data_IF_102100437631
#
_entry.id   IF_102100437631
#
_cell.length_a   1.000
_cell.length_b   1.000
_cell.length_c   1.000
_cell.angle_alpha   90.00
_cell.angle_beta   90.00
_cell.angle_gamma   90.00
#
_symmetry.space_group_name_H-M   'P 1'
#
loop_
_entity.id
_entity.type
_entity.pdbx_description
1 polymer ?
#
# COMPACT_ATOMS: atom_id res chain seq x y z
N UNK A 1 -11.93 14.23 -0.30
CA UNK A 1 -12.84 13.55 1.06
C UNK A 1 -11.88 12.11 1.19
N UNK A 2 -11.47 12.12 2.61
CA UNK A 2 -10.71 11.57 3.39
C UNK A 2 -11.39 10.34 3.72
N UNK A 3 -11.02 8.90 3.28
CA UNK A 3 -12.38 7.79 2.89
C UNK A 3 -11.30 6.87 4.32
N UNK A 4 -12.43 6.48 5.55
CA UNK A 4 -11.66 5.78 5.97
C UNK A 4 -12.67 4.29 5.87
N UNK A 5 -11.73 3.35 5.58
CA UNK A 5 -12.36 2.33 5.23
C UNK A 5 -11.89 1.07 5.49
N UNK A 6 -12.80 0.57 6.67
CA UNK A 6 -12.51 -0.12 8.10
C UNK A 6 -13.58 -1.76 7.65
N UNK A 7 -12.68 -2.52 6.99
CA UNK A 7 -13.15 -3.59 6.32
C UNK A 7 -13.13 -4.82 7.61
N UNK A 8 -14.09 -5.30 7.98
CA UNK A 8 -14.62 -6.10 9.35
C UNK A 8 -14.21 -7.95 8.31
N UNK A 9 -13.45 -8.23 9.09
CA UNK A 9 -12.88 -9.67 8.26
C UNK A 9 -13.66 -10.62 8.43
N UNK A 10 -14.47 -10.25 9.92
CA UNK A 10 -15.10 -11.65 10.24
C UNK A 10 -16.75 -12.43 9.84
N UNK A 11 -16.94 -10.88 9.37
CA UNK A 11 -17.80 -10.86 7.87
C UNK A 11 -17.52 -11.33 6.58
N UNK A 12 -16.62 -11.80 6.64
CA UNK A 12 -15.64 -11.77 4.74
C UNK A 12 -16.01 -13.33 4.11
N UNK A 13 -16.23 -14.27 5.33
CA UNK A 13 -16.23 -15.65 5.01
C UNK A 13 -18.02 -16.31 4.83
N UNK A 14 -19.08 -14.91 5.04
CA UNK A 14 -20.06 -15.35 4.48
C UNK A 14 -20.66 -14.78 3.60
N UNK A 15 -19.81 -13.89 2.82
CA UNK A 15 -19.98 -13.21 1.33
C UNK A 15 -19.69 -14.11 0.04
N UNK A 16 -20.39 -13.98 -0.79
CA UNK A 16 -20.37 -14.99 -1.99
C UNK A 16 -18.74 -14.83 -2.34
N UNK A 17 -18.23 -15.54 -2.98
CA UNK A 17 -16.50 -15.18 -3.40
C UNK A 17 -16.56 -14.37 -4.26
N UNK A 18 -17.68 -13.86 -5.31
CA UNK A 18 -17.94 -12.87 -7.01
C UNK A 18 -17.70 -11.37 -6.09
N UNK A 19 -19.01 -11.57 -4.58
CA UNK A 19 -18.79 -10.13 -4.18
C UNK A 19 -17.50 -10.23 -3.17
N UNK A 20 -17.00 -11.01 -2.64
CA UNK A 20 -15.30 -10.29 -2.59
C UNK A 20 -14.40 -9.68 -3.58
N UNK A 21 -14.81 -10.60 -4.50
CA UNK A 21 -13.70 -9.75 -5.44
C UNK A 21 -14.01 -8.34 -6.10
N UNK A 22 -15.20 -8.20 -5.98
CA UNK A 22 -15.75 -7.00 -6.60
C UNK A 22 -15.37 -5.95 -5.44
N UNK A 23 -15.54 -6.21 -4.25
CA UNK A 23 -15.65 -5.55 -3.06
C UNK A 23 -13.74 -5.24 -2.87
N UNK A 24 -13.26 -6.21 -3.12
CA UNK A 24 -11.61 -6.02 -3.21
C UNK A 24 -11.39 -5.20 -4.76
N UNK A 25 -11.83 -5.38 -5.83
CA UNK A 25 -11.38 -4.41 -6.74
C UNK A 25 -12.27 -3.19 -6.74
N UNK A 26 -13.38 -2.48 -6.01
CA UNK A 26 -13.16 -1.06 -5.59
C UNK A 26 -12.14 -0.54 -4.62
N UNK A 27 -11.88 -1.45 -4.04
CA UNK A 27 -11.17 -0.54 -2.67
C UNK A 27 -9.91 -0.73 -3.42
N UNK A 28 -9.20 -1.31 -4.51
CA UNK A 28 -7.82 -1.15 -5.40
C UNK A 28 -7.88 -0.07 -5.83
N UNK A 29 -9.19 0.33 -6.66
CA UNK A 29 -9.31 1.24 -7.64
C UNK A 29 -9.55 2.52 -6.84
N UNK A 30 -10.16 2.79 -5.55
CA UNK A 30 -9.90 3.62 -4.49
C UNK A 30 -8.42 4.36 -4.48
N UNK A 31 -7.70 3.27 -4.07
CA UNK A 31 -6.33 3.24 -3.75
C UNK A 31 -6.05 3.85 -4.85
N UNK A 32 -6.04 3.27 -6.15
CA UNK A 32 -5.46 3.42 -7.42
C UNK A 32 -5.72 4.91 -7.76
N UNK A 33 -6.80 5.46 -7.66
CA UNK A 33 -7.50 7.03 -8.00
C UNK A 33 -7.13 7.93 -6.87
N UNK A 34 -6.62 7.91 -5.77
CA UNK A 34 -6.30 8.64 -4.48
C UNK A 34 -5.25 9.55 -4.86
N UNK A 35 -5.13 10.89 -4.95
CA UNK A 35 -3.89 11.74 -4.75
C UNK A 35 -2.72 11.58 -3.71
N UNK A 36 -3.25 10.99 -2.66
CA UNK A 36 -2.58 10.52 -1.19
C UNK A 36 -3.05 9.89 -0.77
N UNK A 37 -2.41 8.49 -0.14
CA UNK A 37 -2.85 7.79 1.42
C UNK A 37 -2.17 8.00 2.49
N UNK A 38 -3.04 7.76 3.79
CA UNK A 38 -2.64 7.59 4.80
C UNK A 38 -3.08 6.23 5.41
N UNK A 39 -2.17 5.27 6.03
CA UNK A 39 -2.59 3.83 6.17
C UNK A 39 -1.46 3.27 7.00
N UNK A 40 -2.63 2.37 8.14
CA UNK A 40 -1.98 1.41 9.26
C UNK A 40 -1.55 0.01 8.46
N UNK A 41 -2.50 -0.13 7.52
CA UNK A 41 -3.04 -1.44 7.08
C UNK A 41 -1.78 -1.70 5.73
N UNK A 42 -1.03 -2.69 6.40
CA UNK A 42 0.27 -2.76 5.64
C UNK A 42 -0.09 -3.45 4.03
N UNK A 43 -1.31 -4.35 4.10
CA UNK A 43 -1.75 -4.52 2.25
C UNK A 43 -2.06 -3.37 1.30
N UNK A 44 -2.85 -2.42 2.24
CA UNK A 44 -3.13 -1.01 1.48
C UNK A 44 -1.80 -0.65 1.27
N UNK A 45 -0.88 -0.11 1.54
CA UNK A 45 0.19 0.26 1.76
C UNK A 45 1.11 -0.06 0.59
N UNK A 46 1.27 -1.60 0.30
CA UNK A 46 1.53 -2.65 -0.85
C UNK A 46 0.79 -2.56 -1.74
N UNK A 47 -0.72 -2.20 -1.88
CA UNK A 47 -1.31 -1.78 -3.21
C UNK A 47 -0.82 0.02 -3.81
N UNK A 48 -0.89 0.35 -2.48
CA UNK A 48 -0.54 2.26 -2.87
C UNK A 48 0.87 2.31 -3.93
N UNK A 49 1.97 0.97 -3.25
CA UNK A 49 3.43 1.04 -3.64
C UNK A 49 3.03 0.71 -5.22
N UNK A 50 2.50 -0.23 -5.35
CA UNK A 50 2.26 -1.10 -6.42
C UNK A 50 1.77 -0.19 -7.31
N UNK A 51 0.74 0.56 -7.26
CA UNK A 51 0.64 1.92 -8.28
C UNK A 51 0.82 3.31 -8.14
N UNK A 52 2.29 3.02 -7.46
CA UNK A 52 3.25 3.78 -7.51
C UNK A 52 2.26 5.20 -6.92
N UNK A 53 1.74 5.27 -6.50
CA UNK A 53 0.41 6.29 -5.21
C UNK A 53 1.55 7.04 -4.28
N UNK A 54 1.77 8.57 -4.12
CA UNK A 54 2.04 8.98 -2.40
C UNK A 54 1.46 7.98 -1.49
N UNK A 55 2.03 7.74 -0.30
CA UNK A 55 1.31 7.12 0.84
C UNK A 55 2.47 7.46 1.68
N UNK A 56 1.77 7.23 2.98
CA UNK A 56 2.64 7.35 4.59
C UNK A 56 2.14 5.61 5.39
N UNK A 57 2.72 5.34 5.59
CA UNK A 57 2.59 4.07 6.39
C UNK A 57 2.66 4.38 7.94
N UNK A 58 1.60 4.19 8.68
CA UNK A 58 1.72 4.43 10.18
C UNK A 58 1.15 3.30 10.49
N UNK A 59 2.39 1.86 11.09
CA UNK A 59 1.59 0.79 11.73
C UNK A 59 1.92 1.33 13.20
N UNK A 60 1.01 0.09 13.95
CA UNK A 60 1.08 0.20 15.55
C UNK A 60 2.51 -0.65 15.90
N UNK A 61 2.96 -1.51 15.20
CA UNK A 61 4.18 -1.70 15.35
C UNK A 61 5.15 -1.55 14.32
N UNK A 62 6.40 -0.57 14.39
CA UNK A 62 7.07 -0.69 13.46
C UNK A 62 8.49 -1.80 13.25
N UNK A 63 7.99 -2.84 14.05
CA UNK A 63 9.29 -3.84 14.05
C UNK A 63 8.16 -4.96 13.81
N UNK A 64 7.34 -5.21 13.26
CA UNK A 64 6.82 -6.06 12.88
C UNK A 64 7.29 -6.59 11.37
N UNK A 65 7.61 -8.28 11.92
CA UNK A 65 8.45 -8.98 10.78
C UNK A 65 8.02 -9.33 9.22
N UNK A 66 6.89 -8.60 9.30
CA UNK A 66 5.95 -8.77 8.21
C UNK A 66 6.24 -7.78 7.01
N UNK A 67 7.27 -6.79 7.53
CA UNK A 67 7.27 -5.68 7.23
C UNK A 67 8.95 -5.46 6.78
N UNK A 68 9.72 -6.51 7.01
CA UNK A 68 10.74 -6.79 6.37
C UNK A 68 10.86 -7.20 4.88
N UNK A 69 12.59 -6.01 4.58
CA UNK A 69 11.92 -6.35 3.03
C UNK A 69 11.35 -4.91 2.57
N UNK A 70 10.51 -4.97 3.07
CA UNK A 70 9.18 -3.78 2.06
C UNK A 70 9.48 -2.42 2.69
N UNK A 71 10.16 -2.14 4.05
CA UNK A 71 10.04 -0.64 4.32
C UNK A 71 11.13 0.16 4.07
N UNK A 72 12.02 -0.32 2.71
CA UNK A 72 12.98 0.08 1.69
C UNK A 72 12.44 1.33 0.88
N UNK A 73 10.98 0.84 0.66
CA UNK A 73 9.92 1.52 -0.56
C UNK A 73 9.14 2.20 0.08
N UNK A 74 9.27 2.21 1.22
CA UNK A 74 7.80 2.49 2.14
C UNK A 74 8.23 4.26 3.06
N UNK A 75 7.28 5.35 2.99
CA UNK A 75 7.55 6.37 4.11
C UNK A 75 6.89 5.96 5.48
N UNK A 76 7.71 5.16 5.97
CA UNK A 76 7.03 4.91 7.70
C UNK A 76 7.22 5.75 8.73
N UNK A 77 5.76 6.29 9.10
CA UNK A 77 6.18 7.39 10.11
C UNK A 77 4.99 6.26 11.30
N UNK A 78 5.74 6.17 12.38
CA UNK A 78 5.30 5.49 13.56
C UNK A 78 4.12 6.28 14.39
N UNK A 79 2.84 5.54 14.58
CA UNK A 79 1.99 6.63 15.17
C UNK A 79 2.17 7.28 16.27
N UNK A 80 3.45 7.64 16.55
CA UNK A 80 3.85 8.53 18.54
C UNK A 80 4.44 9.50 17.54
N UNK A 81 4.57 9.28 16.12
CA UNK A 81 5.45 10.66 15.25
C UNK A 81 4.01 11.16 14.52
N UNK A 82 2.86 10.94 14.14
CA UNK A 82 2.28 10.72 13.28
C UNK A 82 1.75 12.07 12.89
N UNK A 83 1.51 12.81 14.83
CA UNK A 83 0.61 14.23 14.46
C UNK A 83 1.71 15.42 14.06
N UNK A 84 3.84 14.81 14.71
CA UNK A 84 4.69 16.01 14.10
C UNK A 84 5.03 16.43 12.65
N UNK A 85 4.59 14.77 12.20
CA UNK A 85 4.62 14.22 10.67
C UNK A 85 3.65 15.54 9.54
N UNK A 86 2.10 15.29 10.10
CA UNK A 86 1.37 15.87 9.45
C UNK A 86 1.47 17.52 9.85
N UNK A 87 2.15 18.25 10.91
CA UNK A 87 2.44 19.34 10.86
C UNK A 87 3.61 19.42 10.49
N UNK A 88 4.31 19.14 9.92
CA UNK A 88 5.57 19.79 8.78
C UNK A 88 5.38 18.99 7.41
N UNK A 89 4.40 18.43 7.25
CA UNK A 89 4.33 17.73 6.02
C UNK A 89 3.06 17.68 4.95
N UNK A 90 2.15 18.56 5.60
CA UNK A 90 0.98 18.48 4.89
C UNK A 90 1.20 18.86 3.69
N UNK A 91 2.13 20.15 3.00
CA UNK A 91 2.13 20.22 1.87
C UNK A 91 3.15 19.87 0.65
N UNK A 92 3.87 19.35 1.25
CA UNK A 92 4.46 18.27 0.15
C UNK A 92 5.02 16.99 1.04
N UNK A 93 4.56 16.05 0.15
CA UNK A 93 4.39 14.74 0.33
C UNK A 93 5.84 14.46 0.13
N UNK A 94 6.53 13.63 0.29
CA UNK A 94 8.03 13.07 -0.49
C UNK A 94 7.52 11.98 -1.32
N UNK A 95 8.74 11.79 -1.85
CA UNK A 95 8.96 11.10 -3.73
C UNK A 95 8.83 9.55 -2.51
N UNK A 96 8.52 8.39 -3.60
CA UNK A 96 8.36 7.10 -2.82
C UNK A 96 10.15 7.06 -2.97
N UNK A 97 10.98 6.01 -1.81
CA UNK A 97 12.14 5.81 -1.50
C UNK A 97 12.40 4.87 -2.51
N UNK A 98 13.53 4.75 -2.94
CA UNK A 98 14.30 3.53 -3.85
C UNK A 98 13.04 3.28 -4.84
N UNK A 99 12.78 4.51 -5.48
CA UNK A 99 11.64 4.19 -6.75
C UNK A 99 12.55 3.47 -7.95
N UNK A 100 14.07 3.44 -7.94
CA UNK A 100 14.76 2.90 -9.32
C UNK A 100 14.76 1.09 -8.96
N UNK A 101 15.29 0.59 -7.35
CA UNK A 101 15.11 -0.27 -6.87
C UNK A 101 13.83 -1.19 -7.21
N UNK A 102 13.26 -0.25 -6.50
CA UNK A 102 11.35 -0.89 -6.98
C UNK A 102 11.10 -0.97 -8.77
N UNK A 103 11.30 -0.40 -9.58
CA UNK A 103 11.35 -0.40 -11.37
C UNK A 103 11.92 -1.75 -11.29
N UNK A 104 13.15 -1.82 -11.11
CA UNK A 104 13.89 -2.92 -11.22
C UNK A 104 13.53 -4.18 -11.31
N UNK A 105 12.91 -4.21 -9.75
CA UNK A 105 12.34 -5.21 -9.08
C UNK A 105 10.71 -5.93 -9.78
N UNK A 106 9.93 -4.66 -10.36
CA UNK A 106 8.82 -4.87 -11.53
C UNK A 106 8.98 -5.38 -12.53
N UNK A 107 10.28 -4.94 -13.33
CA UNK A 107 10.63 -5.53 -14.22
C UNK A 107 11.08 -6.83 -14.39
N UNK A 108 11.75 -7.02 -13.55
CA UNK A 108 12.27 -8.58 -13.26
C UNK A 108 11.32 -9.42 -12.99
N UNK A 109 10.45 -9.10 -12.30
CA UNK A 109 9.00 -9.90 -12.28
C UNK A 109 8.04 -10.26 -13.40
N UNK A 110 8.15 -8.81 -14.10
CA UNK A 110 7.30 -8.91 -15.22
C UNK A 110 8.20 -9.91 -15.96
N UNK A 111 9.02 -9.91 -16.59
CA UNK A 111 10.40 -10.69 -17.31
C UNK A 111 10.03 -12.12 -17.18
N UNK A 112 10.04 -12.38 -15.64
CA UNK A 112 10.09 -13.68 -15.22
C UNK A 112 8.51 -13.93 -15.51
N UNK A 113 7.77 -13.27 -15.77
CA UNK A 113 6.10 -14.02 -15.56
C UNK A 113 6.23 -14.50 -17.35
N UNK A 114 6.39 -13.48 -18.18
CA UNK A 114 6.35 -13.38 -19.71
C UNK A 114 7.28 -14.99 -20.28
N UNK A 115 8.38 -14.98 -19.39
CA UNK A 115 9.13 -16.02 -19.54
C UNK A 115 8.23 -17.32 -19.31
N UNK A 116 8.01 -17.50 -18.16
CA UNK A 116 7.06 -18.76 -17.64
C UNK A 116 5.93 -19.06 -18.78
N UNK A 117 5.28 -17.75 -19.45
CA UNK A 117 4.03 -17.85 -20.18
C UNK A 117 4.84 -18.45 -21.58
N UNK A 118 5.64 -18.17 -21.78
CA UNK A 118 6.05 -18.38 -23.53
C UNK A 118 6.85 -19.93 -23.50
N UNK A 119 6.87 -20.82 -22.72
CA UNK A 119 7.14 -22.16 -22.21
C UNK A 119 6.16 -22.96 -22.37
#
# INVERSE_FOLDING_TARGET
>A
ETIFLMFDLRRSRKIPLDARFMIAATIIQEIASAKFIVTSRFHAALTALAFGRPFVFVPANPKDPRFSGYLEYMHLCPSYRFKQYVEKNIVNTPPLPNVYKLQKLKSNLITTVKNFLSK
#
